data_IF_385156493091
#
_entry.id   IF_385156493091
#
_cell.length_a   1.000
_cell.length_b   1.000
_cell.length_c   1.000
_cell.angle_alpha   90.00
_cell.angle_beta   90.00
_cell.angle_gamma   90.00
#
_symmetry.space_group_name_H-M   'P 1'
#
loop_
_entity.id
_entity.type
_entity.pdbx_description
1 polymer ?
#
# COMPACT_ATOMS: atom_id res chain seq x y z
N UNK A 1 -1.49 -19.26 25.34
CA UNK A 1 -0.66 -17.45 24.78
C UNK A 1 -1.47 -16.69 25.55
N UNK A 2 -0.66 -15.53 25.81
CA UNK A 2 -1.38 -14.56 26.30
C UNK A 2 -1.16 -13.43 25.36
N UNK A 3 -2.19 -12.10 24.99
CA UNK A 3 -1.87 -10.85 24.37
C UNK A 3 -1.43 -10.16 25.93
N UNK A 4 -0.44 -9.34 25.42
CA UNK A 4 0.42 -8.43 26.52
C UNK A 4 0.19 -7.10 26.12
N UNK A 5 -0.32 -6.66 24.51
CA UNK A 5 -0.14 -5.25 24.36
C UNK A 5 -0.88 -5.14 23.03
N UNK A 6 -2.25 -4.93 22.66
CA UNK A 6 -3.12 -5.11 21.38
C UNK A 6 -2.53 -4.05 20.17
N UNK A 7 -2.07 -2.93 20.42
CA UNK A 7 -1.60 -2.09 20.06
C UNK A 7 0.05 -1.62 19.71
N UNK A 8 1.16 -2.87 19.66
CA UNK A 8 2.20 -1.85 19.82
C UNK A 8 2.88 -0.83 18.48
N UNK A 9 2.04 -0.56 17.72
CA UNK A 9 2.42 0.86 16.66
C UNK A 9 1.95 0.17 15.53
N UNK A 10 1.88 1.35 14.00
CA UNK A 10 1.51 1.11 13.03
C UNK A 10 3.00 0.55 12.28
N UNK A 11 2.89 -0.36 11.47
CA UNK A 11 3.99 -0.93 10.50
C UNK A 11 3.70 -0.18 8.63
N UNK A 12 4.46 0.59 8.24
CA UNK A 12 4.59 0.64 6.37
C UNK A 12 4.33 -0.10 5.75
N UNK A 13 3.81 -0.30 5.04
CA UNK A 13 3.89 -1.43 3.67
C UNK A 13 5.14 -1.78 3.51
N UNK A 14 6.13 -0.51 3.54
CA UNK A 14 7.66 -1.39 3.07
C UNK A 14 8.17 -2.38 4.21
N UNK A 15 8.28 -1.82 5.56
CA UNK A 15 8.32 -2.55 6.67
C UNK A 15 7.70 -3.94 6.76
N UNK A 16 6.51 -4.23 6.16
CA UNK A 16 6.03 -5.25 6.27
C UNK A 16 6.63 -6.26 4.74
N UNK A 17 6.96 -5.61 3.54
CA UNK A 17 7.51 -5.85 2.37
C UNK A 17 8.94 -6.52 2.80
N UNK A 18 9.71 -5.77 3.31
CA UNK A 18 11.56 -6.20 3.48
C UNK A 18 10.98 -6.89 4.83
N UNK A 19 9.90 -7.46 5.64
CA UNK A 19 10.35 -8.33 6.41
C UNK A 19 9.72 -9.49 5.83
N UNK A 20 9.21 -9.91 5.09
CA UNK A 20 8.66 -10.96 4.26
C UNK A 20 9.28 -11.64 3.12
N UNK A 21 10.52 -10.49 2.44
CA UNK A 21 12.08 -10.41 2.13
C UNK A 21 12.49 -11.68 2.90
N UNK A 22 12.77 -11.19 4.00
CA UNK A 22 13.80 -11.69 5.44
C UNK A 22 13.05 -13.11 5.39
N UNK A 23 11.97 -13.06 5.45
CA UNK A 23 11.35 -14.65 5.89
C UNK A 23 11.56 -15.30 4.36
N UNK A 24 11.82 -14.99 2.81
CA UNK A 24 12.29 -15.73 1.98
C UNK A 24 11.12 -15.80 0.87
N UNK A 25 9.88 -14.78 1.55
CA UNK A 25 8.59 -14.01 0.36
C UNK A 25 9.41 -13.62 -0.71
N UNK A 26 9.59 -14.20 -1.85
CA UNK A 26 9.91 -13.67 -3.06
C UNK A 26 9.68 -14.27 -4.48
N UNK A 27 9.95 -14.12 -5.56
CA UNK A 27 9.18 -13.92 -7.10
C UNK A 27 10.26 -15.82 -7.30
N UNK A 28 11.47 -16.47 -6.88
CA UNK A 28 11.98 -17.51 -6.97
C UNK A 28 11.55 -18.67 -6.98
N UNK A 29 11.13 -19.59 -7.62
CA UNK A 29 10.59 -21.11 -7.46
C UNK A 29 11.02 -21.78 -5.97
N UNK A 30 12.12 -21.34 -5.26
CA UNK A 30 12.99 -21.85 -3.96
C UNK A 30 11.56 -21.17 -3.22
N UNK A 31 10.67 -20.19 -3.29
CA UNK A 31 9.94 -19.92 -2.10
C UNK A 31 8.89 -21.32 -1.43
N UNK A 32 8.63 -22.29 -2.65
CA UNK A 32 7.90 -23.19 -2.04
C UNK A 32 8.18 -24.21 -0.81
N UNK A 33 9.96 -23.63 -0.68
CA UNK A 33 10.38 -24.47 0.69
C UNK A 33 10.60 -23.47 1.60
N UNK A 34 10.47 -22.43 1.59
CA UNK A 34 10.80 -21.48 2.56
C UNK A 34 10.10 -21.66 4.06
N UNK A 35 8.40 -22.60 4.06
CA UNK A 35 8.02 -22.40 5.09
C UNK A 35 6.87 -21.84 5.42
N UNK A 36 6.54 -20.74 4.49
CA UNK A 36 6.21 -19.43 4.40
C UNK A 36 4.15 -19.75 4.45
N UNK A 37 3.70 -18.86 4.99
CA UNK A 37 2.59 -19.27 4.89
C UNK A 37 1.27 -18.86 3.96
N UNK A 38 0.61 -19.44 3.46
CA UNK A 38 -0.15 -19.34 1.69
C UNK A 38 -0.84 -17.61 2.07
N UNK A 39 -0.98 -17.36 3.16
CA UNK A 39 -1.80 -15.70 3.58
C UNK A 39 -0.35 -15.03 3.41
N UNK A 40 1.20 -14.78 4.12
CA UNK A 40 2.18 -14.27 4.02
C UNK A 40 2.56 -14.38 2.37
N UNK A 41 2.46 -15.20 1.85
CA UNK A 41 2.71 -14.87 0.36
C UNK A 41 1.60 -14.00 -0.68
N UNK A 42 0.07 -14.06 -0.46
CA UNK A 42 -0.79 -13.17 -0.68
C UNK A 42 -0.11 -11.62 -0.66
N UNK A 43 0.18 -11.41 0.87
CA UNK A 43 0.35 -10.50 1.41
C UNK A 43 1.49 -9.65 0.54
N UNK A 44 2.32 -10.41 0.77
CA UNK A 44 3.83 -10.13 -0.41
C UNK A 44 3.28 -9.93 -1.98
N UNK A 45 2.40 -10.66 -2.81
CA UNK A 45 2.47 -10.42 -4.03
C UNK A 45 1.32 -9.22 -4.14
N UNK A 46 0.62 -8.59 -3.36
CA UNK A 46 -0.15 -7.29 -3.54
C UNK A 46 0.93 -6.09 -3.21
N UNK A 47 1.71 -6.33 -2.08
CA UNK A 47 2.98 -5.43 -1.89
C UNK A 47 3.59 -5.16 -2.41
N UNK A 48 4.42 -5.95 -3.45
CA UNK A 48 5.44 -6.18 -4.29
C UNK A 48 4.97 -5.45 -5.43
N UNK A 49 3.38 -5.20 -5.72
CA UNK A 49 2.72 -4.10 -7.23
C UNK A 49 2.79 -2.88 -6.43
N UNK A 50 2.70 -2.82 -5.63
CA UNK A 50 2.38 -1.33 -4.71
C UNK A 50 3.50 -0.27 -4.80
N UNK A 51 3.37 0.95 -4.24
CA UNK A 51 4.98 1.69 -3.91
C UNK A 51 6.01 1.55 -3.56
N UNK A 52 5.45 0.41 -2.49
CA UNK A 52 6.39 -0.21 -0.97
C UNK A 52 7.49 -0.80 -1.90
N UNK A 53 7.36 -1.64 -2.97
CA UNK A 53 8.39 -2.43 -3.74
C UNK A 53 9.59 -1.76 -4.29
N UNK A 54 9.66 -0.60 -4.94
CA UNK A 54 10.46 0.53 -5.10
C UNK A 54 11.10 1.73 -3.86
N UNK A 55 10.88 1.82 -2.73
CA UNK A 55 11.09 2.25 -1.72
C UNK A 55 12.36 1.32 -1.10
N UNK A 56 13.02 2.44 -0.01
CA UNK A 56 14.48 2.33 0.60
C UNK A 56 13.87 2.70 1.93
N UNK A 57 14.33 2.22 3.31
CA UNK A 57 14.38 2.22 4.44
C UNK A 57 15.00 4.16 3.86
N UNK A 58 16.02 4.39 3.58
CA UNK A 58 16.89 5.67 4.02
C UNK A 58 15.77 6.66 3.02
N UNK A 59 15.17 6.24 2.14
CA UNK A 59 13.98 7.26 1.22
C UNK A 59 12.99 6.96 1.78
N UNK A 60 12.14 6.44 3.14
CA UNK A 60 11.63 6.23 4.17
C UNK A 60 11.61 7.49 5.12
N UNK A 61 12.92 7.06 5.46
CA UNK A 61 13.80 7.57 6.43
C UNK A 61 13.56 9.63 6.13
N UNK A 62 14.26 9.91 5.02
CA UNK A 62 14.53 11.23 4.40
C UNK A 62 13.29 11.86 3.92
N UNK A 63 12.23 11.41 3.72
CA UNK A 63 10.71 11.89 3.52
C UNK A 63 10.38 12.03 5.08
N UNK A 64 10.04 11.41 5.88
CA UNK A 64 10.24 11.75 7.54
C UNK A 64 10.49 12.65 8.40
N UNK A 65 11.83 13.08 7.45
CA UNK A 65 12.52 14.32 7.50
C UNK A 65 11.61 15.99 7.38
N UNK A 66 11.58 15.84 6.13
CA UNK A 66 11.11 16.81 5.60
C UNK A 66 9.61 16.69 5.70
N UNK A 67 9.10 15.77 6.09
CA UNK A 67 7.62 16.17 6.55
C UNK A 67 7.66 16.81 7.97
N UNK A 68 8.55 16.83 8.74
CA UNK A 68 8.79 17.59 9.56
C UNK A 68 8.25 19.19 9.27
N UNK A 69 8.45 19.88 8.42
CA UNK A 69 8.29 21.19 7.89
C UNK A 69 6.80 21.54 7.94
N UNK A 70 6.26 19.94 7.43
CA UNK A 70 4.57 20.67 7.43
C UNK A 70 3.51 19.90 8.53
N UNK A 71 4.42 19.47 9.78
CA UNK A 71 3.87 19.34 11.07
C UNK A 71 2.23 18.34 10.81
N UNK A 72 2.88 17.29 9.98
CA UNK A 72 1.66 16.16 9.57
C UNK A 72 1.71 15.11 10.66
N UNK A 73 0.33 14.64 11.27
CA UNK A 73 0.66 13.90 12.55
C UNK A 73 1.18 12.08 11.26
N UNK A 74 1.08 11.39 12.69
CA UNK A 74 1.79 10.35 12.23
C UNK A 74 1.35 9.50 10.79
N UNK A 75 -0.24 8.87 11.22
CA UNK A 75 -1.11 8.15 10.45
C UNK A 75 -1.39 9.05 9.02
N UNK A 76 -0.95 10.66 8.93
CA UNK A 76 -1.12 11.08 7.25
C UNK A 76 0.30 11.07 6.54
N UNK A 77 1.44 10.79 7.40
CA UNK A 77 2.83 10.15 6.99
C UNK A 77 2.50 9.15 6.72
N UNK A 78 2.04 8.22 7.52
CA UNK A 78 2.25 6.73 7.19
C UNK A 78 1.35 6.40 5.70
N UNK A 79 0.31 6.82 5.62
CA UNK A 79 -0.47 7.06 4.83
C UNK A 79 0.02 7.56 3.31
N UNK A 80 0.78 8.35 3.37
CA UNK A 80 1.43 9.22 2.68
C UNK A 80 2.68 8.12 1.46
N UNK A 81 3.38 7.58 2.65
CA UNK A 81 3.88 6.72 2.27
C UNK A 81 3.64 5.31 1.80
N UNK A 82 2.58 4.90 2.22
CA UNK A 82 1.69 3.85 1.73
C UNK A 82 1.20 3.80 0.28
N UNK A 83 0.81 5.14 0.13
CA UNK A 83 -0.08 5.14 -0.96
C UNK A 83 0.50 5.70 -1.96
N UNK A 84 1.61 6.61 -1.77
CA UNK A 84 2.54 7.77 -2.44
C UNK A 84 1.64 8.65 -3.66
N UNK A 85 0.50 9.53 -3.03
CA UNK A 85 -0.15 10.35 -3.99
C UNK A 85 0.84 10.87 -4.67
N UNK A 86 0.32 11.07 -6.14
CA UNK A 86 1.09 11.92 -7.24
C UNK A 86 0.42 12.81 -7.72
N UNK A 87 -0.77 13.50 -7.15
CA UNK A 87 -1.70 14.32 -7.68
C UNK A 87 -2.26 15.21 -6.13
N UNK A 88 -2.86 16.13 -6.35
CA UNK A 88 -3.42 16.97 -5.06
C UNK A 88 -4.82 15.66 -4.58
N UNK A 89 -5.70 16.02 -5.78
CA UNK A 89 -6.76 14.46 -5.00
C UNK A 89 -6.81 14.09 -4.81
N UNK A 90 -5.69 13.11 -4.70
CA UNK A 90 -5.12 12.26 -4.23
C UNK A 90 -4.79 12.51 -2.59
N UNK A 91 -4.08 13.38 -2.55
CA UNK A 91 -3.41 13.90 -1.19
C UNK A 91 -4.48 14.82 -0.18
N UNK A 92 -5.49 15.42 -0.78
CA UNK A 92 -6.49 15.73 0.00
C UNK A 92 -7.19 14.86 0.82
N UNK A 93 -7.93 13.33 0.30
CA UNK A 93 -8.15 12.61 1.37
C UNK A 93 -7.65 12.24 2.15
N UNK A 94 -5.95 12.27 2.44
CA UNK A 94 -4.97 11.42 3.09
C UNK A 94 -4.85 12.65 4.25
N UNK A 95 -4.84 14.29 3.95
CA UNK A 95 -4.87 14.95 5.56
C UNK A 95 -6.20 15.52 5.88
N UNK A 96 -6.10 15.35 7.11
CA UNK A 96 -7.71 15.85 7.76
C UNK A 96 -7.42 17.32 7.77
N UNK A 97 -8.27 18.30 7.96
CA UNK A 97 -8.41 19.67 7.88
C UNK A 97 -7.98 20.48 6.54
N UNK A 98 -7.65 19.55 5.20
CA UNK A 98 -7.00 20.52 4.57
C UNK A 98 -7.06 21.98 4.18
N UNK A 99 -8.35 22.34 4.04
CA UNK A 99 -8.43 23.76 4.10
C UNK A 99 -8.32 24.56 4.95
N UNK A 100 -8.45 24.06 6.33
CA UNK A 100 -7.57 24.75 7.16
C UNK A 100 -5.99 25.15 7.19
N UNK A 101 -5.52 23.92 7.20
CA UNK A 101 -3.76 23.53 6.88
C UNK A 101 -3.25 24.63 5.98
N UNK A 102 -3.95 24.70 4.91
CA UNK A 102 -3.25 25.15 3.56
C UNK A 102 -3.80 26.47 2.98
N UNK A 103 -4.71 26.99 4.00
CA UNK A 103 -5.77 27.73 3.81
C UNK A 103 -4.83 29.09 2.74
N UNK A 104 -5.74 29.30 1.71
CA UNK A 104 -5.24 30.44 1.02
C UNK A 104 -4.94 31.79 1.75
N UNK A 105 -5.50 32.36 2.67
CA UNK A 105 -5.39 33.26 3.53
C UNK A 105 -4.33 33.27 4.19
N UNK A 106 -3.53 31.76 4.33
CA UNK A 106 -1.99 32.55 5.37
C UNK A 106 -1.20 32.25 4.19
N UNK A 107 -1.43 32.32 2.88
CA UNK A 107 -0.16 32.79 2.05
C UNK A 107 0.76 30.91 1.95
N UNK A 108 -0.13 29.99 1.93
CA UNK A 108 0.81 29.00 2.22
C UNK A 108 0.64 27.99 1.30
N UNK A 109 -0.03 28.55 -0.17
CA UNK A 109 -0.26 27.62 -1.15
C UNK A 109 1.14 26.94 -1.74
N UNK A 110 2.41 27.91 -1.21
CA UNK A 110 3.88 27.53 -1.64
C UNK A 110 4.19 26.18 -0.61
N UNK A 111 3.48 25.95 0.35
CA UNK A 111 3.33 24.59 1.56
C UNK A 111 2.54 23.52 0.87
N UNK A 112 1.57 23.52 0.11
CA UNK A 112 0.90 22.56 -0.78
C UNK A 112 1.73 21.94 -1.91
N UNK A 113 1.99 22.97 -2.89
CA UNK A 113 2.45 22.80 -3.95
C UNK A 113 4.01 21.69 -3.50
N UNK A 114 4.96 22.47 -2.15
CA UNK A 114 5.83 21.94 -1.15
C UNK A 114 5.74 20.63 -1.40
N UNK A 115 5.11 20.39 -0.75
CA UNK A 115 4.54 18.65 -0.13
C UNK A 115 4.45 17.92 -1.56
N UNK A 116 3.47 18.21 -2.48
CA UNK A 116 3.50 17.46 -3.60
C UNK A 116 4.64 17.14 -4.10
N UNK A 117 5.30 18.04 -4.42
CA UNK A 117 6.67 18.39 -5.01
C UNK A 117 7.59 17.39 -4.50
N UNK A 118 7.63 17.90 -3.24
CA UNK A 118 8.32 16.31 -1.69
C UNK A 118 8.15 15.36 -2.23
N UNK A 119 6.97 15.18 -2.19
CA UNK A 119 6.71 13.22 -2.63
C UNK A 119 6.99 12.66 -3.59
N UNK A 120 6.95 13.50 -4.84
CA UNK A 120 7.16 13.37 -6.14
C UNK A 120 8.34 13.22 -6.06
N UNK A 121 9.34 13.77 -5.55
CA UNK A 121 11.20 13.51 -5.65
C UNK A 121 11.85 12.43 -4.80
N UNK A 122 11.29 12.43 -3.50
CA UNK A 122 11.83 11.83 -2.67
C UNK A 122 11.35 10.18 -2.70
N UNK A 123 10.00 10.09 -3.00
CA UNK A 123 9.37 8.91 -2.96
C UNK A 123 9.55 8.25 -4.70
N UNK A 124 9.80 6.97 -4.81
CA UNK A 124 9.76 6.33 -6.24
C UNK A 124 8.82 5.77 -6.91
N UNK A 125 8.79 6.09 -8.19
CA UNK A 125 7.25 5.36 -8.62
C UNK A 125 7.39 4.17 -8.36
N UNK A 126 5.86 3.73 -8.11
CA UNK A 126 5.66 2.34 -8.38
C UNK A 126 6.07 1.56 -9.10
N UNK A 127 6.33 0.49 -9.47
CA UNK A 127 6.67 -0.51 -10.51
C UNK A 127 5.40 -0.34 -11.57
N UNK A 128 5.77 0.05 -12.80
CA UNK A 128 4.59 0.44 -13.80
C UNK A 128 4.51 -0.90 -13.95
N UNK A 129 3.11 -0.80 -13.55
CA UNK A 129 2.18 -2.17 -13.45
C UNK A 129 1.26 -2.05 -14.88
N UNK A 130 2.19 -2.94 -16.14
CA UNK A 130 1.39 -3.07 -16.86
C UNK A 130 0.51 -3.85 -17.06
N UNK A 131 -0.56 -3.34 -17.70
CA UNK A 131 -1.75 -4.32 -17.52
C UNK A 131 -1.98 -6.11 -16.96
N UNK A 132 -2.23 -5.90 -15.52
CA UNK A 132 -2.79 -7.56 -15.32
C UNK A 132 -4.43 -7.43 -14.66
N UNK A 133 -5.24 -6.92 -15.68
CA UNK A 133 -6.71 -7.10 -15.54
C UNK A 133 -7.16 -8.51 -16.19
N UNK A 134 -7.29 -9.43 -15.21
CA UNK A 134 -8.08 -10.73 -15.03
C UNK A 134 -7.88 -11.70 -13.83
N UNK A 135 -8.50 -12.23 -12.93
CA UNK A 135 -8.88 -13.14 -12.43
C UNK A 135 -9.53 -12.97 -10.81
N UNK A 136 -10.63 -12.65 -11.08
CA UNK A 136 -11.55 -12.46 -9.79
C UNK A 136 -12.62 -14.00 -10.67
N UNK A 137 -11.68 -15.10 -10.50
CA UNK A 137 -12.84 -16.13 -10.65
C UNK A 137 -13.54 -16.61 -9.80
N UNK A 138 -15.00 -16.10 -9.92
CA UNK A 138 -16.22 -16.35 -9.52
C UNK A 138 -16.20 -17.62 -9.47
N UNK A 139 -16.33 -18.49 -8.18
CA UNK A 139 -16.34 -19.83 -8.31
C UNK A 139 -18.05 -19.64 -8.93
N UNK A 140 -18.50 -20.05 -9.93
CA UNK A 140 -19.52 -21.06 -10.43
C UNK A 140 -20.10 -22.13 -9.51
N UNK A 141 -20.84 -21.81 -8.43
CA UNK A 141 -21.52 -23.10 -7.81
C UNK A 141 -22.42 -24.18 -9.00
N UNK A 142 -22.00 -25.04 -9.24
CA UNK A 142 -22.16 -25.86 -9.91
C UNK A 142 -24.25 -26.79 -9.20
N UNK A 143 -24.63 -26.35 -9.21
CA UNK A 143 -25.82 -26.82 -9.09
C UNK A 143 -26.73 -28.03 -9.47
N UNK A 144 -26.64 -29.35 -9.24
CA UNK A 144 -26.62 -30.22 -9.85
C UNK A 144 -28.04 -30.33 -10.34
N UNK A 145 -29.16 -29.55 -10.42
CA UNK A 145 -30.52 -30.33 -10.17
C UNK A 145 -31.00 -29.95 -11.83
N UNK A 146 -30.04 -29.76 -13.11
CA UNK A 146 -30.87 -29.47 -14.03
C UNK A 146 -30.76 -30.45 -15.44
N UNK A 147 -30.01 -31.76 -15.01
CA UNK A 147 -29.50 -32.62 -16.27
C UNK A 147 -30.89 -33.67 -15.71
N UNK A 148 -32.10 -33.83 -14.98
CA UNK A 148 -32.96 -34.72 -15.01
C UNK A 148 -34.30 -34.59 -15.88
N UNK A 149 -34.19 -33.22 -16.45
CA UNK A 149 -35.43 -32.73 -17.32
C UNK A 149 -34.93 -33.14 -19.31
N UNK A 150 -33.84 -33.34 -19.51
CA UNK A 150 -33.52 -33.61 -20.64
C UNK A 150 -33.76 -35.09 -21.22
N UNK A 151 -34.03 -35.80 -20.13
CA UNK A 151 -33.72 -37.29 -20.75
C UNK A 151 -35.23 -37.83 -20.95
N UNK A 152 -36.21 -36.84 -20.79
CA UNK A 152 -37.84 -37.50 -21.42
C UNK A 152 -38.51 -36.59 -21.92
N UNK A 153 -37.90 -36.35 -23.16
CA UNK A 153 -38.51 -35.78 -24.89
C UNK A 153 -38.17 -36.58 -25.69
#
# INVERSE_FOLDING_TARGET
MKILQEYAGALTNFEVLDFLRSRGAGKDPTRLIAGIAPSEYKVYDYLEQTAASTQTRDIAIEFVQKCKEYNLAKAEILNILNIRPSCEAALYPIIEDWDIRFSVEEGKEEEELGLLKTICQVLPPPPSVMESDEGIGVEEEDNPDEQQKKAME
#
